data_IF_650397848128
#
_entry.id   IF_650397848128
#
_cell.length_a   1.000
_cell.length_b   1.000
_cell.length_c   1.000
_cell.angle_alpha   90.00
_cell.angle_beta   90.00
_cell.angle_gamma   90.00
#
_symmetry.space_group_name_H-M   'P 1'
#
loop_
_entity.id
_entity.type
_entity.pdbx_description
1 polymer ?
#
# COMPACT_ATOMS: atom_id res chain seq x y z
N UNK A 1 -12.64 -8.97 -0.36
CA UNK A 1 -12.81 -7.39 -0.40
C UNK A 1 -11.83 -7.06 -1.61
N UNK A 2 -12.44 -6.75 -2.92
CA UNK A 2 -11.93 -6.41 -4.39
C UNK A 2 -11.55 -5.12 -4.52
N UNK A 3 -10.35 -4.99 -4.78
CA UNK A 3 -10.26 -3.62 -5.27
C UNK A 3 -10.87 -3.48 -6.93
N UNK A 4 -11.99 -2.82 -6.86
CA UNK A 4 -12.34 -1.96 -8.09
C UNK A 4 -11.52 -2.12 -9.78
N UNK A 5 -11.58 -2.52 -10.16
CA UNK A 5 -10.85 -2.32 -11.50
C UNK A 5 -10.42 -1.34 -11.91
N UNK A 6 -11.54 -0.18 -11.98
CA UNK A 6 -11.33 1.04 -12.37
C UNK A 6 -10.54 1.81 -11.21
N UNK A 7 -9.97 1.54 -10.23
CA UNK A 7 -9.29 2.14 -9.01
C UNK A 7 -8.00 2.37 -8.80
N UNK A 8 -7.29 0.54 -9.33
CA UNK A 8 -5.97 0.04 -8.62
C UNK A 8 -4.78 1.34 -9.63
N UNK A 9 -5.39 1.16 -11.24
CA UNK A 9 -4.67 2.11 -11.81
C UNK A 9 -4.29 3.77 -11.89
N UNK A 10 -5.43 4.24 -11.12
CA UNK A 10 -5.46 5.90 -10.88
C UNK A 10 -4.80 5.48 -9.73
N UNK A 11 -5.09 4.90 -8.43
CA UNK A 11 -4.36 4.73 -7.33
C UNK A 11 -2.55 4.15 -7.48
N UNK A 12 -1.96 3.72 -8.35
CA UNK A 12 -0.36 3.32 -8.89
C UNK A 12 0.03 4.54 -9.42
N UNK A 13 -0.80 5.27 -10.18
CA UNK A 13 -0.16 6.51 -11.06
C UNK A 13 0.11 7.82 -10.15
N UNK A 14 -1.19 7.82 -9.28
CA UNK A 14 -1.10 8.50 -8.07
C UNK A 14 0.45 8.60 -7.44
N UNK A 15 0.40 7.64 -5.96
CA UNK A 15 1.72 7.27 -5.94
C UNK A 15 2.74 7.05 -6.48
N UNK A 16 3.18 6.48 -7.87
CA UNK A 16 4.14 7.23 -8.76
C UNK A 16 4.97 8.96 -9.07
N UNK A 17 3.24 9.37 -9.28
CA UNK A 17 3.10 11.19 -8.98
C UNK A 17 3.71 11.57 -7.60
N UNK A 18 3.99 10.60 -7.18
CA UNK A 18 4.19 11.55 -5.42
C UNK A 18 5.78 10.57 -5.11
N UNK A 19 6.08 10.47 -5.87
CA UNK A 19 7.52 9.50 -5.71
C UNK A 19 7.52 8.65 -4.91
N UNK A 20 6.57 7.41 -4.38
CA UNK A 20 6.58 6.34 -3.38
C UNK A 20 6.57 5.55 -4.65
N UNK A 21 6.67 5.23 -5.89
CA UNK A 21 6.72 4.31 -6.60
C UNK A 21 7.58 4.68 -8.30
N UNK A 22 8.29 4.15 -8.33
CA UNK A 22 8.97 3.34 -9.44
C UNK A 22 8.10 3.23 -10.80
N UNK A 23 8.44 3.16 -11.95
CA UNK A 23 7.97 2.50 -13.17
C UNK A 23 9.06 1.80 -13.96
N UNK A 24 9.20 0.91 -14.46
CA UNK A 24 10.02 0.58 -15.91
C UNK A 24 8.83 -0.64 -16.63
N UNK A 25 9.63 -0.13 -17.68
CA UNK A 25 8.95 -0.77 -19.29
C UNK A 25 9.70 -1.98 -19.07
N UNK A 26 9.20 -3.69 -19.23
CA UNK A 26 9.42 -4.97 -19.90
C UNK A 26 8.84 -4.85 -21.14
N UNK A 27 10.17 -4.84 -22.04
CA UNK A 27 9.80 -4.83 -23.36
C UNK A 27 10.47 -6.18 -23.77
N UNK A 28 11.00 -7.18 -23.46
CA UNK A 28 11.11 -8.22 -23.43
C UNK A 28 10.13 -9.50 -24.16
N UNK A 29 9.07 -9.04 -23.70
CA UNK A 29 7.78 -9.77 -24.17
C UNK A 29 6.75 -9.25 -25.41
N UNK A 30 6.13 -9.76 -26.59
CA UNK A 30 5.65 -8.96 -27.60
C UNK A 30 4.22 -8.38 -26.97
N UNK A 31 4.09 -8.20 -26.00
CA UNK A 31 3.12 -6.87 -25.20
C UNK A 31 3.93 -5.94 -24.02
N UNK A 32 4.51 -4.78 -24.48
CA UNK A 32 5.24 -3.75 -23.12
C UNK A 32 4.09 -4.04 -21.98
N UNK A 33 4.77 -4.59 -21.07
CA UNK A 33 4.48 -4.45 -19.35
C UNK A 33 4.96 -3.41 -18.75
N UNK A 34 4.32 -2.07 -18.32
CA UNK A 34 4.69 -1.43 -17.28
C UNK A 34 4.40 -1.96 -15.85
N UNK A 35 5.99 -2.44 -15.40
CA UNK A 35 5.72 -2.75 -14.00
C UNK A 35 6.11 -1.36 -12.72
N UNK A 36 5.48 -1.74 -11.45
CA UNK A 36 5.92 -0.78 -10.41
C UNK A 36 6.40 -1.39 -9.17
N UNK A 37 7.63 -0.84 -9.07
CA UNK A 37 8.41 -0.83 -7.74
C UNK A 37 8.34 -0.15 -6.56
N UNK A 38 8.43 -0.18 -5.14
CA UNK A 38 8.71 0.93 -4.47
C UNK A 38 10.23 1.72 -4.59
N UNK A 39 10.29 3.07 -4.64
CA UNK A 39 11.22 3.74 -4.15
C UNK A 39 11.50 3.55 -2.83
N UNK A 40 12.82 4.48 -3.14
CA UNK A 40 13.87 4.45 -1.31
C UNK A 40 12.56 5.22 -0.17
N UNK A 41 12.27 6.24 -1.02
CA UNK A 41 11.41 6.73 -0.37
C UNK A 41 9.76 6.28 -0.21
N UNK A 42 9.51 5.58 -1.36
CA UNK A 42 8.44 4.65 -0.83
C UNK A 42 8.36 3.55 0.29
N UNK A 43 9.17 2.81 0.45
CA UNK A 43 9.86 1.96 1.17
C UNK A 43 9.76 2.62 2.74
N UNK A 44 10.41 3.87 2.70
CA UNK A 44 9.93 4.08 4.21
C UNK A 44 8.64 4.76 4.40
N UNK A 45 8.17 5.46 3.94
CA UNK A 45 6.45 5.46 4.35
C UNK A 45 5.86 3.77 3.83
N UNK A 46 6.14 3.15 3.35
CA UNK A 46 5.68 1.75 3.90
C UNK A 46 5.63 1.29 5.56
N UNK A 47 6.82 1.22 5.60
CA UNK A 47 7.79 0.73 6.79
C UNK A 47 6.72 1.79 8.09
N UNK A 48 6.60 2.89 7.73
CA UNK A 48 5.79 4.05 8.68
C UNK A 48 4.20 3.57 8.73
N UNK A 49 3.33 3.54 7.78
CA UNK A 49 2.44 2.93 7.66
C UNK A 49 1.92 1.60 8.17
N UNK A 50 3.00 0.31 8.30
CA UNK A 50 2.90 -0.63 8.76
C UNK A 50 3.17 -0.31 10.76
N UNK A 51 3.84 0.29 10.33
CA UNK A 51 3.94 0.83 12.46
C UNK A 51 2.84 0.75 13.13
N UNK A 52 2.28 2.31 12.23
CA UNK A 52 1.06 3.12 12.27
C UNK A 52 -0.08 1.87 12.89
N UNK A 53 -0.58 0.68 11.69
CA UNK A 53 -1.49 0.19 11.37
C UNK A 53 -1.40 -0.88 12.64
N UNK A 54 -0.22 -1.63 13.18
CA UNK A 54 -0.22 -2.01 13.77
C UNK A 54 -0.28 -1.39 15.19
N UNK A 55 -0.18 0.23 15.59
CA UNK A 55 -0.56 0.64 16.65
C UNK A 55 -1.76 0.82 16.83
N UNK A 56 -2.66 1.02 15.88
CA UNK A 56 -4.17 0.75 15.37
C UNK A 56 -4.55 0.22 15.77
N UNK A 57 -4.08 -1.06 15.53
CA UNK A 57 -4.69 -2.42 15.93
C UNK A 57 -4.83 -2.94 17.37
N UNK A 58 -3.82 -2.65 17.53
CA UNK A 58 -3.36 -2.58 19.48
C UNK A 58 -4.36 -1.58 20.18
N UNK A 59 -4.30 -1.01 19.72
CA UNK A 59 -5.54 0.05 20.38
C UNK A 59 -7.16 -0.29 20.18
N UNK A 60 -7.52 -1.01 19.22
CA UNK A 60 -8.73 -1.48 18.97
C UNK A 60 -8.81 -3.13 19.72
N UNK A 61 -7.93 -3.57 20.05
CA UNK A 61 -7.85 -5.17 20.21
C UNK A 61 -8.17 -4.53 22.18
N UNK A 62 -7.58 -3.15 22.28
CA UNK A 62 -7.75 -2.92 24.09
C UNK A 62 -8.56 -3.03 24.09
N UNK A 63 -9.95 -2.07 23.13
CA UNK A 63 -11.12 -0.83 23.70
C UNK A 63 -12.05 -2.65 23.14
N UNK A 64 -11.38 -3.47 22.41
CA UNK A 64 -12.75 -4.41 22.08
C UNK A 64 -12.73 -5.51 23.39
N UNK A 65 -11.45 -5.99 24.01
CA UNK A 65 -11.16 -6.86 25.06
C UNK A 65 -11.88 -5.90 26.67
N UNK A 66 -12.02 -5.04 26.42
CA UNK A 66 -12.67 -4.62 28.12
C UNK A 66 -14.01 -4.63 28.07
N UNK A 67 -14.54 -5.42 26.90
CA UNK A 67 -16.26 -5.66 27.02
C UNK A 67 -17.05 -7.31 27.50
N UNK A 68 -15.21 -7.72 27.88
CA UNK A 68 -15.51 -9.33 28.35
C UNK A 68 -15.77 -9.64 29.78
N UNK A 69 -15.47 -8.02 30.94
CA UNK A 69 -15.35 -8.40 32.31
C UNK A 69 -16.81 -7.89 32.57
N UNK A 70 -17.89 -7.19 32.17
CA UNK A 70 -19.40 -7.00 32.98
C UNK A 70 -20.46 -7.53 32.50
#
# INVERSE_FOLDING_TARGET
MGVAPGTLYPLLRRLEKQGLLESSWDTNEAWPRKYYTRSADGEAVYLQLCDEWRKIAASMEHLTANKEEN
#
